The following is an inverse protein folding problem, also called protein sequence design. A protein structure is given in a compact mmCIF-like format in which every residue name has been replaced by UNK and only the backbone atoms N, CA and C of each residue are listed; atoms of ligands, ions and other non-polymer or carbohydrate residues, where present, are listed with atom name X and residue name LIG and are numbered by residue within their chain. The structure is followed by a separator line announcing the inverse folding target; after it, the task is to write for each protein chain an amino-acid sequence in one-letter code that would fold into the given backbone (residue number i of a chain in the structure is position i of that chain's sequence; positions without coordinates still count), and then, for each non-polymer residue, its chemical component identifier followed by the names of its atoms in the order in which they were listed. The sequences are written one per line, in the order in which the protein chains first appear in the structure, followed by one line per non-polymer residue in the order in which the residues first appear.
data_IF_747208889956
#
_entry.id   IF_747208889956
#
_cell.length_a   1.000
_cell.length_b   1.000
_cell.length_c   1.000
_cell.angle_alpha   90.00
_cell.angle_beta   90.00
_cell.angle_gamma   90.00
#
_symmetry.space_group_name_H-M   'P 1'
#
loop_
_entity.id
_entity.type
_entity.pdbx_description
1 polymer ?
#
# COMPACT_ATOMS: atom_id res chain seq x y z
N UNK A 1 -2.78 -1.70 20.48
CA UNK A 1 -2.60 -0.14 20.55
C UNK A 1 -2.06 -0.53 18.66
N UNK A 2 -1.81 -1.11 18.28
CA UNK A 2 -1.03 -1.71 16.49
C UNK A 2 -2.25 -1.65 15.23
N UNK A 3 -3.58 -1.25 15.61
CA UNK A 3 -4.65 -2.02 14.42
C UNK A 3 -4.16 -1.18 13.17
N UNK A 4 -3.86 0.11 13.63
CA UNK A 4 -3.91 1.23 12.48
C UNK A 4 -3.24 1.15 11.51
N UNK A 5 -2.31 0.24 12.01
CA UNK A 5 -0.84 -0.67 10.51
C UNK A 5 -1.49 -1.34 10.00
N UNK A 6 -2.79 -2.12 10.82
CA UNK A 6 -3.69 -3.07 9.39
C UNK A 6 -4.35 -2.37 8.68
N UNK A 7 -4.69 -1.16 9.62
CA UNK A 7 -6.42 -0.32 8.92
C UNK A 7 -5.77 0.64 7.82
N UNK A 8 -4.85 1.35 8.17
CA UNK A 8 -4.52 2.21 7.48
C UNK A 8 -4.01 1.82 5.77
N UNK A 9 -3.07 0.72 5.37
CA UNK A 9 -3.18 0.22 4.15
C UNK A 9 -4.23 -0.47 3.64
N UNK A 10 -5.31 -1.03 4.60
CA UNK A 10 -7.09 -1.91 3.81
C UNK A 10 -7.05 -0.29 3.42
N UNK A 11 -7.16 0.58 4.07
CA UNK A 11 -8.08 2.07 3.76
C UNK A 11 -7.25 2.22 2.24
N UNK A 12 -5.82 2.23 2.28
CA UNK A 12 -5.38 2.68 1.03
C UNK A 12 -5.91 1.71 -0.21
N UNK A 13 -6.01 0.59 0.23
CA UNK A 13 -6.17 -0.34 -1.20
C UNK A 13 -7.80 -0.31 -1.31
N UNK A 14 -8.87 0.27 -0.82
CA UNK A 14 -9.60 -0.04 -1.36
C UNK A 14 -9.79 1.71 -2.17
N UNK A 15 -9.28 2.90 -1.60
CA UNK A 15 -8.92 4.32 -2.30
C UNK A 15 -8.41 3.87 -3.58
N UNK A 16 -7.35 3.05 -3.37
CA UNK A 16 -6.40 2.76 -5.09
C UNK A 16 -7.39 1.46 -5.96
N UNK A 17 -8.35 1.00 -5.47
CA UNK A 17 -9.00 -0.22 -6.00
C UNK A 17 -10.38 0.75 -6.67
N UNK A 18 -10.78 2.15 -6.19
CA UNK A 18 -11.75 2.90 -6.44
C UNK A 18 -10.99 3.56 -7.39
N UNK A 19 -9.57 4.31 -7.27
CA UNK A 19 -8.96 5.48 -8.14
C UNK A 19 -8.75 4.74 -9.74
N UNK A 20 -8.20 3.38 -9.21
CA UNK A 20 -7.49 2.58 -10.80
C UNK A 20 -8.97 2.03 -11.17
N UNK A 21 -9.45 1.24 -10.81
CA UNK A 21 -10.50 0.40 -11.51
C UNK A 21 -12.14 0.75 -11.68
N UNK A 22 -12.29 2.18 -11.02
CA UNK A 22 -13.83 2.39 -11.01
C UNK A 22 -14.11 3.43 -11.82
N UNK A 23 -13.76 4.79 -10.92
CA UNK A 23 -13.55 6.18 -10.94
C UNK A 23 -11.95 6.57 -11.54
N UNK A 24 -12.59 6.78 -12.92
CA UNK A 24 -11.62 7.86 -13.66
C UNK A 24 -11.70 9.12 -13.47
N UNK A 25 -11.45 10.11 -12.23
CA UNK A 25 -11.52 11.34 -12.14
C UNK A 25 -9.88 11.64 -11.22
N UNK A 26 -10.03 12.55 -11.28
CA UNK A 26 -8.79 13.38 -10.44
C UNK A 26 -8.75 12.93 -8.74
N UNK A 27 -9.69 13.41 -8.11
CA UNK A 27 -10.04 13.45 -6.50
C UNK A 27 -9.29 11.81 -6.45
N UNK A 28 -9.98 10.88 -6.42
CA UNK A 28 -9.41 9.14 -6.06
C UNK A 28 -8.00 9.06 -6.47
N UNK A 29 -7.24 9.96 -7.46
CA UNK A 29 -5.71 9.54 -7.87
C UNK A 29 -5.08 10.77 -6.53
N UNK A 30 -5.45 11.82 -6.39
CA UNK A 30 -4.58 12.80 -5.64
C UNK A 30 -4.77 12.21 -4.23
N UNK A 31 -6.34 11.49 -3.98
CA UNK A 31 -6.22 10.50 -2.40
C UNK A 31 -5.35 9.46 -2.09
N UNK A 32 -5.34 8.88 -3.25
CA UNK A 32 -4.70 7.55 -3.29
C UNK A 32 -2.73 8.31 -2.75
N UNK A 33 -2.73 9.12 -3.95
CA UNK A 33 -1.17 9.93 -2.98
C UNK A 33 -0.97 10.62 -1.63
N UNK A 34 -2.09 11.15 -1.49
CA UNK A 34 -2.06 11.24 -0.27
C UNK A 34 -2.13 10.42 0.48
N UNK A 35 -2.66 9.47 0.67
CA UNK A 35 -2.77 8.12 1.35
C UNK A 35 -0.96 7.24 1.48
N UNK A 36 -0.60 7.52 0.67
CA UNK A 36 0.36 7.06 0.21
C UNK A 36 1.60 7.72 1.07
N UNK A 37 1.35 9.11 0.83
CA UNK A 37 2.68 9.93 1.58
C UNK A 37 2.42 9.48 2.93
N UNK A 38 0.65 10.02 3.65
CA UNK A 38 0.88 9.56 4.61
C UNK A 38 1.15 8.76 5.34
N UNK A 39 1.21 7.07 4.87
CA UNK A 39 1.33 5.83 5.57
C UNK A 39 2.81 5.34 5.66
N UNK A 40 3.49 6.06 4.60
CA UNK A 40 4.88 6.85 4.95
C UNK A 40 5.59 6.72 5.93
N UNK A 41 5.09 8.23 5.78
CA UNK A 41 5.27 9.50 7.41
C UNK A 41 4.49 8.13 8.99
N UNK A 42 3.43 7.32 8.77
CA UNK A 42 3.25 6.78 10.03
C UNK A 42 4.19 6.43 10.23
N UNK A 43 4.36 4.95 9.05
CA UNK A 43 5.21 3.83 9.82
C UNK A 43 6.88 4.68 9.53
N UNK A 44 7.49 5.91 9.33
CA UNK A 44 8.73 5.99 8.97
C UNK A 44 8.79 6.81 10.86
N UNK A 45 7.42 7.64 11.35
CA UNK A 45 7.79 7.70 12.65
C UNK A 45 7.99 6.79 14.01
N UNK A 46 7.25 5.02 13.47
CA UNK A 46 6.90 4.61 14.20
C UNK A 46 8.53 3.86 14.60
N UNK A 47 9.13 3.77 13.37
CA UNK A 47 10.96 3.48 13.42
C UNK A 47 11.56 4.56 14.45
N UNK A 48 11.04 5.54 14.30
CA UNK A 48 11.83 6.55 15.85
C UNK A 48 11.98 6.01 16.88
N UNK A 49 10.80 5.15 17.38
CA UNK A 49 10.17 4.23 18.84
C UNK A 49 10.85 2.46 18.97
N UNK A 50 10.60 2.06 17.36
CA UNK A 50 10.76 0.67 17.45
C UNK A 50 12.01 0.44 16.13
N UNK A 51 13.22 0.51 15.83
CA UNK A 51 14.07 1.02 14.81
C UNK A 51 14.27 -0.52 14.41
N UNK A 52 14.16 -1.23 15.83
CA UNK A 52 14.58 -3.35 15.11
C UNK A 52 13.80 -4.17 14.59
N UNK A 53 12.10 -3.52 14.88
CA UNK A 53 10.73 -4.15 14.45
C UNK A 53 9.91 -3.82 13.35
N UNK A 54 10.32 -2.50 13.49
CA UNK A 54 9.07 -1.50 12.55
C UNK A 54 10.33 -1.56 10.94
N UNK A 55 11.12 -1.93 10.70
CA UNK A 55 12.04 -1.94 9.43
C UNK A 55 11.57 -2.40 8.33
N UNK A 56 11.34 -3.94 8.92
CA UNK A 56 10.74 -4.67 7.90
C UNK A 56 9.14 -4.32 7.85
N UNK A 57 8.41 -3.81 8.10
CA UNK A 57 7.11 -3.31 7.83
C UNK A 57 7.26 -2.06 7.31
N UNK A 58 8.14 -1.21 7.79
CA UNK A 58 8.31 -0.35 6.61
C UNK A 58 8.82 -0.70 5.12
N UNK A 59 9.64 -1.67 5.10
CA UNK A 59 10.16 -2.20 3.53
C UNK A 59 8.64 -2.75 2.96
N UNK A 60 8.06 -4.07 3.59
CA UNK A 60 6.78 -4.47 3.01
C UNK A 60 5.67 -3.24 2.43
N UNK A 61 6.00 -2.32 2.90
CA UNK A 61 4.64 -0.97 2.84
C UNK A 61 5.37 -0.28 2.16
N UNK A 62 6.50 -0.05 1.54
CA UNK A 62 7.22 1.02 0.37
C UNK A 62 6.53 -0.21 -1.23
N UNK A 63 6.78 -1.66 -1.08
CA UNK A 63 6.79 -2.73 -1.88
C UNK A 63 5.00 -2.59 -2.18
N UNK A 64 4.49 -2.11 -1.28
CA UNK A 64 2.83 -2.19 -1.58
C UNK A 64 2.26 -1.06 -2.31
N UNK A 65 2.86 0.13 -1.93
CA UNK A 65 2.74 1.77 -2.57
C UNK A 65 3.52 1.22 -4.04
N UNK A 66 4.79 1.04 -3.83
CA UNK A 66 5.21 0.96 -5.45
C UNK A 66 4.61 0.06 -6.15
N UNK A 67 4.24 -0.97 -5.65
CA UNK A 67 3.03 -2.00 -6.63
C UNK A 67 1.88 -1.40 -7.06
N UNK A 68 1.48 -0.88 -6.38
CA UNK A 68 -0.13 0.03 -6.47
C UNK A 68 0.16 0.84 -7.39
N UNK A 69 0.95 1.98 -7.32
CA UNK A 69 1.47 3.29 -8.00
C UNK A 69 1.62 2.50 -10.00
N UNK A 70 2.80 1.56 -9.42
CA UNK A 70 3.05 0.60 -11.13
C UNK A 70 1.29 0.01 -11.79
N UNK A 71 0.65 -0.58 -10.54
CA UNK A 71 -0.60 -1.02 -11.51
C UNK A 71 -1.69 -0.15 -11.68
N UNK A 72 -1.45 1.04 -11.18
CA UNK A 72 -2.48 2.31 -11.67
C UNK A 72 -1.98 3.36 -13.23
N UNK A 73 -0.53 3.03 -13.33
CA UNK A 73 0.24 2.97 -14.96
C UNK A 73 0.16 2.31 -15.75
N UNK A 74 0.18 0.98 -15.31
CA UNK A 74 0.10 -0.20 -16.21
C UNK A 74 -1.29 0.12 -16.56
N UNK A 75 -2.24 0.11 -16.02
CA UNK A 75 -3.78 -0.02 -16.02
C UNK A 75 -3.88 1.19 -17.12
N UNK A 76 -3.60 2.55 -17.09
CA UNK A 76 -3.20 3.48 -17.80
C UNK A 76 -2.88 3.66 -19.01
N UNK A 77 -1.53 2.46 -19.48
CA UNK A 77 -1.20 2.12 -20.79
C UNK A 77 -1.78 0.68 -21.08
N UNK A 78 -3.24 0.59 -20.54
CA UNK A 78 -4.34 -0.42 -21.15
C UNK A 78 -2.95 -1.93 -20.50
N UNK A 79 -2.14 -2.10 -20.40
CA UNK A 79 -1.09 -3.49 -20.66
C UNK A 79 -2.34 -3.97 -18.99
N UNK A 80 -3.02 -5.04 -19.50
CA UNK A 80 -3.96 -5.72 -18.72
C UNK A 80 -3.34 -7.32 -18.27
N UNK A 81 -2.56 -7.60 -18.53
CA UNK A 81 -1.33 -8.40 -18.15
C UNK A 81 -0.83 -8.09 -17.32
N UNK A 82 0.44 -7.64 -17.12
CA UNK A 82 0.75 -6.88 -16.50
C UNK A 82 0.17 -6.18 -15.30
N UNK A 83 -1.40 -5.57 -15.02
CA UNK A 83 -2.11 -5.01 -14.32
C UNK A 83 -2.73 -6.81 -13.22
N UNK A 84 -2.91 -7.36 -14.20
CA UNK A 84 -3.17 -8.89 -13.68
C UNK A 84 -2.26 -9.09 -12.82
N UNK A 85 -0.89 -9.45 -13.08
CA UNK A 85 0.09 -9.80 -12.37
C UNK A 85 0.38 -8.83 -11.01
N UNK A 86 0.72 -7.49 -10.89
CA UNK A 86 0.39 -6.67 -9.83
C UNK A 86 -0.29 -6.94 -8.98
N UNK A 87 -1.74 -7.41 -9.22
CA UNK A 87 -2.88 -7.30 -8.53
C UNK A 87 -2.66 -8.87 -7.88
N UNK A 88 -2.41 -9.91 -8.62
CA UNK A 88 -1.60 -10.99 -7.70
C UNK A 88 -0.65 -10.94 -6.73
N UNK A 89 0.76 -9.78 -7.43
CA UNK A 89 1.47 -9.41 -6.38
C UNK A 89 1.21 -8.79 -5.08
N UNK A 90 -0.16 -7.70 -4.79
CA UNK A 90 -0.33 -6.88 -4.40
C UNK A 90 -1.22 -7.58 -2.98
N UNK A 91 -1.92 -8.34 -3.44
CA UNK A 91 -2.57 -9.30 -2.10
C UNK A 91 -1.34 -10.58 -1.82
N UNK A 92 -0.06 -10.79 -2.44
CA UNK A 92 1.01 -11.25 -1.78
C UNK A 92 1.50 -10.58 -0.98
N UNK A 93 1.91 -9.13 -1.60
CA UNK A 93 2.41 -8.41 -0.36
C UNK A 93 1.49 -8.29 1.19
N UNK A 94 0.54 -8.00 0.57
CA UNK A 94 -0.56 -7.44 2.13
C UNK A 94 -0.13 -8.74 2.58
N UNK A 95 -0.27 -9.94 2.11
CA UNK A 95 -0.40 -11.03 3.48
C UNK A 95 0.93 -11.16 3.87
N UNK A 96 2.18 -10.96 3.41
CA UNK A 96 3.34 -10.47 3.88
C UNK A 96 3.49 -9.52 5.11
N UNK A 97 2.73 -8.48 4.52
CA UNK A 97 2.97 -7.34 5.46
C UNK A 97 1.65 -7.53 6.93
N UNK A 98 0.58 -8.45 6.76
CA UNK A 98 -0.12 -8.81 7.39
C UNK A 98 0.97 -9.88 8.47
N UNK A 99 1.75 -10.29 8.18
CA UNK A 99 2.26 -11.51 8.22
C UNK A 99 3.02 -10.73 9.84
N UNK A 100 4.37 -9.97 9.22
CA UNK A 100 5.02 -9.14 10.00
C UNK A 100 4.54 -7.72 10.58
N UNK A 101 3.41 -7.55 10.08
CA UNK A 101 2.55 -6.75 11.27
C UNK A 101 2.06 -7.71 13.05
N UNK A 102 2.00 -8.64 12.31
CA UNK A 102 1.30 -9.68 14.19
C UNK A 102 2.61 -10.11 14.24
N UNK A 103 3.73 -10.35 14.33
CA UNK A 103 5.02 -10.84 14.47
C UNK A 103 5.66 -9.52 15.07
N UNK A 104 5.37 -8.37 15.22
CA UNK A 104 5.96 -6.76 15.83
C UNK A 104 4.79 -6.24 16.82
N UNK A 105 3.75 -7.15 16.61
CA UNK A 105 2.91 -6.54 17.68
C UNK A 105 2.33 -7.67 19.08
#
# INVERSE_FOLDING_TARGET
MLVYLILLPLMYLIVAYISIFKMDILLPKILRLLMAVLLIIVVATSLLYYPSETWWLLAVLLMLIGNVEVTAFKHYKQDQKGVQILNMMTLFILLVYIAVTIMVV
#
